data_IF_345046007526
#
_entry.id   IF_345046007526
#
_cell.length_a   1.000
_cell.length_b   1.000
_cell.length_c   1.000
_cell.angle_alpha   90.00
_cell.angle_beta   90.00
_cell.angle_gamma   90.00
#
_symmetry.space_group_name_H-M   'P 1'
#
loop_
_entity.id
_entity.type
_entity.pdbx_description
1 polymer ?
#
# COMPACT_ATOMS: atom_id res chain seq x y z
N UNK A 1 -10.24 -11.05 -5.72
CA UNK A 1 -10.61 -9.75 -5.87
C UNK A 1 -10.43 -8.78 -7.14
N UNK A 2 -11.02 -8.00 -7.08
CA UNK A 2 -10.82 -7.25 -8.98
C UNK A 2 -9.57 -6.75 -8.52
N UNK A 3 -8.90 -5.92 -9.79
CA UNK A 3 -7.76 -4.80 -9.86
C UNK A 3 -8.30 -3.34 -8.66
N UNK A 4 -9.42 -2.87 -9.34
CA UNK A 4 -9.88 -2.11 -8.45
C UNK A 4 -10.15 -1.97 -7.22
N UNK A 5 -10.86 -3.14 -6.49
CA UNK A 5 -10.56 -3.11 -5.38
C UNK A 5 -9.07 -3.40 -4.40
N UNK A 6 -8.18 -4.04 -5.14
CA UNK A 6 -6.54 -3.86 -4.65
C UNK A 6 -6.66 -2.40 -4.30
N UNK A 7 -6.30 -1.70 -5.83
CA UNK A 7 -5.94 -0.32 -5.96
C UNK A 7 -6.81 0.84 -4.52
N UNK A 8 -8.19 0.52 -4.16
CA UNK A 8 -8.77 0.70 -3.29
C UNK A 8 -8.43 0.70 -1.72
N UNK A 9 -7.73 -0.49 -1.47
CA UNK A 9 -7.54 -1.11 -0.77
C UNK A 9 -5.96 -0.19 -0.27
N UNK A 10 -5.36 -0.11 -1.70
CA UNK A 10 -3.68 0.92 -1.37
C UNK A 10 -4.17 2.52 -0.75
N UNK A 11 -4.60 2.48 -1.77
CA UNK A 11 -5.44 4.48 -1.66
C UNK A 11 -5.56 3.88 -0.37
N UNK A 12 -6.91 3.60 0.93
CA UNK A 12 -6.88 3.90 2.38
C UNK A 12 -5.90 3.24 2.71
N UNK A 13 -5.33 2.41 2.44
CA UNK A 13 -4.09 2.28 3.30
C UNK A 13 -2.72 3.66 3.21
N UNK A 14 -2.42 4.19 2.40
CA UNK A 14 -1.17 5.26 1.99
C UNK A 14 -2.16 6.57 2.98
N UNK A 15 -3.03 6.87 2.67
CA UNK A 15 -4.17 7.36 2.75
C UNK A 15 -4.08 7.60 4.43
N UNK A 16 -4.34 6.49 5.21
CA UNK A 16 -4.41 6.37 6.40
C UNK A 16 -2.87 6.28 7.08
N UNK A 17 -2.14 6.09 6.47
CA UNK A 17 -0.34 6.53 7.17
C UNK A 17 0.24 7.20 6.30
N UNK A 18 -0.76 8.44 6.34
CA UNK A 18 0.13 9.57 5.77
C UNK A 18 1.50 10.40 5.95
N UNK A 19 1.48 9.94 7.41
CA UNK A 19 2.97 10.75 7.91
C UNK A 19 4.24 9.86 7.49
N UNK A 20 3.82 8.73 6.65
CA UNK A 20 4.97 8.05 6.38
C UNK A 20 4.96 8.18 4.80
N UNK A 21 6.26 8.10 4.20
CA UNK A 21 6.36 8.25 2.67
C UNK A 21 6.41 6.90 2.01
N UNK A 22 5.19 6.81 0.95
CA UNK A 22 5.24 5.36 0.78
C UNK A 22 5.89 5.34 -0.72
N UNK A 23 6.50 4.40 -0.77
CA UNK A 23 7.11 3.81 -2.34
C UNK A 23 6.19 2.55 -2.74
N UNK A 24 5.52 2.64 -3.97
CA UNK A 24 4.89 1.04 -4.07
C UNK A 24 5.69 -0.53 -3.84
N UNK A 25 7.10 -0.58 -3.20
CA UNK A 25 7.22 -1.62 -3.30
C UNK A 25 7.06 -1.62 -1.57
N UNK A 26 7.25 -0.97 -0.86
CA UNK A 26 6.55 -0.73 0.89
C UNK A 26 5.78 -1.05 0.95
N UNK A 27 4.67 -0.26 0.05
CA UNK A 27 2.77 -1.12 0.08
C UNK A 27 2.91 -2.66 0.20
N UNK A 28 3.69 -2.91 -1.24
CA UNK A 28 3.21 -4.20 -1.48
C UNK A 28 3.74 -5.69 0.11
N UNK A 29 5.19 -4.50 -0.29
CA UNK A 29 6.03 -5.58 1.21
C UNK A 29 4.99 -5.84 2.52
N UNK A 30 4.50 -4.95 2.73
CA UNK A 30 3.03 -4.82 3.97
C UNK A 30 2.22 -5.83 3.39
N UNK A 31 2.02 -5.46 2.66
CA UNK A 31 0.43 -6.38 2.05
C UNK A 31 0.76 -7.99 1.97
N UNK A 32 1.92 -7.93 1.61
CA UNK A 32 2.48 -9.49 1.68
C UNK A 32 3.65 -10.07 2.93
N UNK A 33 3.10 -9.15 3.89
CA UNK A 33 3.82 -9.84 5.00
C UNK A 33 5.29 -9.92 5.15
N UNK A 34 6.22 -8.57 4.82
CA UNK A 34 7.64 -9.30 4.38
C UNK A 34 7.79 -7.71 4.91
N UNK A 35 8.82 -7.95 6.16
CA UNK A 35 9.54 -6.59 6.91
C UNK A 35 10.61 -6.54 6.09
N UNK A 36 10.50 -5.24 6.78
CA UNK A 36 11.64 -4.41 6.20
C UNK A 36 12.32 -3.10 7.12
N UNK A 37 13.14 -2.75 7.40
CA UNK A 37 14.02 -1.91 8.47
C UNK A 37 13.12 -0.68 8.79
N UNK A 38 12.69 -0.11 7.46
CA UNK A 38 11.65 1.22 7.70
C UNK A 38 10.20 0.54 7.91
N UNK A 39 9.67 -0.63 8.03
CA UNK A 39 8.51 -1.06 8.33
C UNK A 39 8.42 -2.47 8.78
N UNK A 40 8.93 -2.62 10.08
CA UNK A 40 9.47 -4.08 10.84
C UNK A 40 8.08 -5.00 10.86
N UNK A 41 8.04 -5.75 11.03
CA UNK A 41 7.48 -6.54 11.33
C UNK A 41 6.87 -6.68 13.10
N UNK A 42 7.46 -6.36 13.68
CA UNK A 42 6.78 -6.26 15.20
C UNK A 42 5.76 -5.51 15.01
N UNK A 43 6.07 -3.95 14.31
CA UNK A 43 5.02 -2.45 14.58
C UNK A 43 3.53 -2.95 13.30
N UNK A 44 4.41 -3.56 12.49
CA UNK A 44 3.09 -3.60 11.08
C UNK A 44 2.30 -4.53 10.97
N UNK A 45 3.28 -5.86 11.78
CA UNK A 45 2.18 -6.84 11.63
C UNK A 45 0.68 -6.80 12.82
N UNK A 46 0.89 -5.82 13.10
CA UNK A 46 0.02 -5.40 14.23
C UNK A 46 -1.40 -4.89 12.96
N UNK A 47 -1.42 -4.51 12.09
CA UNK A 47 -1.99 -3.54 11.03
C UNK A 47 -2.59 -4.86 10.25
N UNK A 48 -3.92 -5.35 10.83
CA UNK A 48 -4.69 -6.47 10.12
C UNK A 48 -5.38 -6.04 8.87
N UNK A 49 -5.82 -4.97 8.56
CA UNK A 49 -5.94 -4.73 7.06
C UNK A 49 -5.36 -4.78 6.46
N UNK A 50 -4.14 -4.59 6.91
CA UNK A 50 -2.97 -4.30 5.47
C UNK A 50 -2.01 -5.77 5.88
N UNK A 51 -1.27 -6.20 6.83
CA UNK A 51 -0.26 -6.91 6.43
C UNK A 51 -0.71 -8.10 6.53
N UNK A 52 -0.30 -8.81 5.54
CA UNK A 52 -0.58 -10.22 5.08
C UNK A 52 -2.20 -9.93 3.89
N UNK A 53 -2.33 -9.03 3.93
CA UNK A 53 -3.91 -8.47 3.52
C UNK A 53 -4.15 -9.44 1.66
N UNK A 54 -2.72 -9.61 1.06
CA UNK A 54 -2.97 -9.83 -0.18
C UNK A 54 -1.77 -10.48 -0.98
N UNK A 55 -2.10 -11.57 -0.36
CA UNK A 55 -1.01 -12.77 -0.52
C UNK A 55 -1.50 -13.20 -1.80
N UNK A 56 -2.65 -13.14 -2.16
CA UNK A 56 -3.12 -13.96 -3.20
C UNK A 56 -2.92 -13.38 -4.66
N UNK A 57 -2.34 -12.01 -4.13
CA UNK A 57 -2.05 -10.68 -5.48
C UNK A 57 -0.65 -10.94 -5.75
N UNK A 58 0.18 -11.02 -7.28
CA UNK A 58 1.25 -11.20 -7.18
C UNK A 58 2.07 -10.04 -6.97
N UNK A 59 3.20 -10.20 -6.12
CA UNK A 59 3.71 -9.46 -5.82
C UNK A 59 4.66 -8.34 -6.69
N UNK A 60 4.88 -8.41 -7.87
CA UNK A 60 5.40 -7.70 -8.86
C UNK A 60 4.40 -7.02 -9.11
N UNK A 61 3.55 -7.30 -9.83
CA UNK A 61 1.69 -7.02 -10.38
C UNK A 61 1.10 -5.89 -8.90
N UNK A 62 1.42 -6.43 -8.01
CA UNK A 62 1.47 -5.30 -6.60
C UNK A 62 2.27 -4.09 -6.14
N UNK A 63 3.43 -4.31 -6.72
CA UNK A 63 4.48 -3.23 -6.85
C UNK A 63 4.11 -2.39 -7.69
N UNK A 64 3.61 -2.79 -8.79
CA UNK A 64 3.27 -1.83 -9.72
C UNK A 64 2.01 -0.79 -9.76
N UNK A 65 0.96 -1.80 -9.53
CA UNK A 65 -0.34 -1.10 -9.08
C UNK A 65 -0.27 0.08 -7.51
N UNK A 66 0.65 -0.36 -6.99
CA UNK A 66 0.85 0.49 -5.63
C UNK A 66 2.17 1.89 -6.37
N UNK A 67 2.47 1.53 -6.55
CA UNK A 67 3.64 2.52 -7.99
C UNK A 67 2.69 3.87 -8.17
N UNK A 68 1.88 2.96 -9.35
CA UNK A 68 0.73 4.07 -9.80
C UNK A 68 -0.14 4.83 -8.91
N UNK A 69 -1.18 4.01 -7.77
CA UNK A 69 -1.85 4.57 -7.09
C UNK A 69 -0.96 5.87 -6.23
N UNK A 70 0.67 5.54 -5.86
CA UNK A 70 0.89 6.20 -5.03
C UNK A 70 1.22 7.51 -5.47
N UNK A 71 2.07 7.53 -7.10
CA UNK A 71 2.12 8.28 -7.56
C UNK A 71 1.05 9.30 -8.34
N UNK A 72 0.07 8.76 -8.03
CA UNK A 72 -1.59 9.56 -8.31
C UNK A 72 -1.76 10.33 -7.23
N UNK A 73 -1.83 9.55 -6.09
CA UNK A 73 -1.67 10.70 -4.63
C UNK A 73 -0.88 11.54 -4.06
N UNK A 74 0.32 11.73 -4.96
CA UNK A 74 1.08 12.44 -4.78
C UNK A 74 0.73 13.87 -5.56
N UNK A 75 0.39 13.77 -6.88
CA UNK A 75 -0.28 14.76 -7.74
C UNK A 75 -1.64 15.27 -7.18
N UNK A 76 -1.85 14.66 -6.26
CA UNK A 76 -3.09 15.36 -5.76
C UNK A 76 -4.68 14.55 -6.24
N UNK A 77 -4.28 13.53 -7.28
CA UNK A 77 -5.26 12.98 -8.11
C UNK A 77 -6.78 13.17 -7.29
N UNK A 78 -6.10 12.34 -6.28
CA UNK A 78 -7.54 11.74 -5.14
C UNK A 78 -7.93 12.95 -4.56
N UNK A 79 -7.10 13.58 -4.59
CA UNK A 79 -7.48 15.33 -3.50
C UNK A 79 -8.64 15.79 -3.54
N UNK A 80 -9.61 16.29 -2.88
CA UNK A 80 -10.66 16.97 -2.42
C UNK A 80 -10.46 18.42 -2.96
N UNK A 81 -9.50 19.38 -1.91
CA UNK A 81 -9.04 20.21 -1.90
C UNK A 81 -8.59 21.59 -2.88
N UNK A 82 -9.14 20.81 -4.50
CA UNK A 82 -8.65 21.57 -5.46
C UNK A 82 -9.76 22.64 -5.46
#
# INVERSE_FOLDING_TARGET
>A
MTSEQVRGAIRAFVTQNSEHTWSGRAVARIFHGIASPNFPAKQWGRVRSAWRSHLDVDFNLLVRMATQEVLSLRRGRYSIFL
#
